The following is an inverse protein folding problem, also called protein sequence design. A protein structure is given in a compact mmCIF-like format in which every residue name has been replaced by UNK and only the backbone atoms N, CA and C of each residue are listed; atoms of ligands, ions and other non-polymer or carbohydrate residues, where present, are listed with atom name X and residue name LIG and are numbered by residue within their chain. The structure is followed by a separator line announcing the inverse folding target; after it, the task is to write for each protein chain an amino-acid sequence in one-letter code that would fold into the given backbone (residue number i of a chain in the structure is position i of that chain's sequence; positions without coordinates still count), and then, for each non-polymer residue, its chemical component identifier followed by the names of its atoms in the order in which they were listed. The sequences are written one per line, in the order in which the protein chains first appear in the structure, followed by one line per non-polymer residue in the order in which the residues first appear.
data_IF_777856374103
#
_entry.id   IF_777856374103
#
_cell.length_a   1.000
_cell.length_b   1.000
_cell.length_c   1.000
_cell.angle_alpha   90.00
_cell.angle_beta   90.00
_cell.angle_gamma   90.00
#
_symmetry.space_group_name_H-M   'P 1'
#
loop_
_entity.id
_entity.type
_entity.pdbx_description
1 polymer ?
#
# COMPACT_ATOMS: atom_id res chain seq x y z
N UNK A 1 -26.56 36.98 35.42
CA UNK A 1 -26.55 38.03 33.84
C UNK A 1 -26.22 36.91 32.88
N UNK A 2 -27.05 37.15 31.80
CA UNK A 2 -26.37 36.77 30.39
C UNK A 2 -26.58 37.63 29.49
N UNK A 3 -25.32 38.21 29.03
CA UNK A 3 -24.61 38.97 28.03
C UNK A 3 -25.69 38.77 26.35
N UNK A 4 -26.49 37.61 25.96
CA UNK A 4 -27.05 37.32 25.07
C UNK A 4 -28.40 37.99 24.49
N UNK A 5 -29.19 38.59 25.77
CA UNK A 5 -30.20 39.27 25.26
C UNK A 5 -30.21 40.73 25.23
N UNK A 6 -29.08 41.22 25.77
CA UNK A 6 -28.47 42.85 24.96
C UNK A 6 -28.59 43.25 23.79
N UNK A 7 -27.94 42.14 22.36
CA UNK A 7 -27.64 42.03 21.49
C UNK A 7 -28.60 41.95 20.38
N UNK A 8 -30.05 41.45 20.68
CA UNK A 8 -31.06 40.99 19.70
C UNK A 8 -32.31 42.48 20.49
N UNK A 9 -32.12 42.62 21.36
CA UNK A 9 -32.49 44.26 21.59
C UNK A 9 -32.24 45.62 21.04
N UNK A 10 -31.00 45.48 20.96
CA UNK A 10 -30.31 46.90 20.07
C UNK A 10 -30.55 45.86 18.07
N UNK A 11 -30.88 45.21 17.95
CA UNK A 11 -30.72 44.77 16.67
C UNK A 11 -32.13 44.87 16.72
N UNK A 12 -32.98 44.81 17.13
CA UNK A 12 -34.24 44.80 17.10
C UNK A 12 -34.94 46.44 16.95
N UNK A 13 -33.96 47.23 17.81
CA UNK A 13 -34.33 49.13 17.72
C UNK A 13 -33.30 49.49 16.94
N UNK A 14 -32.34 48.65 16.24
CA UNK A 14 -31.79 49.58 15.22
C UNK A 14 -32.17 49.25 13.55
N UNK A 15 -33.21 48.24 13.53
CA UNK A 15 -34.03 47.98 12.36
C UNK A 15 -35.19 48.48 12.41
N UNK A 16 -36.01 49.05 13.69
CA UNK A 16 -36.77 49.98 13.87
C UNK A 16 -36.59 51.02 13.69
N UNK A 17 -35.72 51.91 14.13
CA UNK A 17 -34.65 53.38 13.86
C UNK A 17 -35.12 53.27 12.57
N UNK A 18 -33.73 52.21 11.53
CA UNK A 18 -34.15 52.03 9.94
C UNK A 18 -35.55 52.19 9.68
N UNK A 19 -36.51 51.46 9.90
CA UNK A 19 -37.71 51.60 9.30
C UNK A 19 -38.18 53.03 9.15
N UNK A 20 -38.24 53.73 10.45
CA UNK A 20 -38.86 54.95 10.58
C UNK A 20 -38.39 56.11 9.70
N UNK A 21 -36.84 55.80 9.63
CA UNK A 21 -36.04 56.64 8.68
C UNK A 21 -36.43 56.61 7.53
N UNK A 22 -37.23 55.17 6.88
CA UNK A 22 -37.06 54.89 5.67
C UNK A 22 -38.54 55.25 5.50
N UNK A 23 -39.20 55.18 6.49
CA UNK A 23 -40.91 55.84 6.03
C UNK A 23 -41.14 57.27 6.51
N UNK A 24 -39.93 58.30 6.99
CA UNK A 24 -39.97 59.38 6.72
C UNK A 24 -38.99 60.22 5.62
N UNK A 25 -38.48 59.41 4.77
CA UNK A 25 -37.84 59.59 3.71
C UNK A 25 -38.75 59.77 2.96
N UNK A 26 -39.53 58.29 2.78
CA UNK A 26 -40.71 57.78 1.87
C UNK A 26 -41.69 59.22 1.83
N UNK A 27 -42.41 59.51 3.13
CA UNK A 27 -43.05 60.91 3.45
C UNK A 27 -43.15 61.91 2.82
N UNK A 28 -41.64 62.10 3.26
CA UNK A 28 -40.58 63.63 2.55
C UNK A 28 -40.20 63.62 0.49
N UNK A 29 -40.53 62.22 0.23
CA UNK A 29 -40.57 62.08 -0.87
C UNK A 29 -41.61 61.99 -1.79
N UNK A 30 -43.02 61.70 -0.82
CA UNK A 30 -44.46 61.05 -1.17
C UNK A 30 -44.64 63.15 -1.51
N UNK A 31 -44.83 64.13 -0.59
CA UNK A 31 -45.20 65.17 -0.54
C UNK A 31 -44.41 66.35 -1.21
N UNK A 32 -43.08 65.75 -1.90
CA UNK A 32 -42.76 66.96 -2.86
C UNK A 32 -42.63 66.30 -4.99
N UNK A 33 -43.66 65.97 -4.98
CA UNK A 33 -44.65 66.14 -6.03
C UNK A 33 -44.91 67.77 -6.70
N UNK A 34 -43.78 68.56 -6.39
CA UNK A 34 -44.55 69.68 -7.94
C UNK A 34 -42.84 70.60 -7.44
N UNK A 35 -42.09 70.32 -8.40
CA UNK A 35 -41.10 71.04 -8.82
C UNK A 35 -40.47 70.35 -10.25
N UNK A 36 -40.88 70.98 -11.42
CA UNK A 36 -40.45 70.46 -12.69
C UNK A 36 -38.99 70.64 -13.24
N UNK A 37 -37.80 70.91 -12.41
CA UNK A 37 -36.73 71.42 -13.14
C UNK A 37 -35.56 70.46 -12.59
N UNK A 38 -35.89 70.03 -11.46
CA UNK A 38 -34.61 69.28 -10.94
C UNK A 38 -34.22 67.61 -11.21
N UNK A 39 -35.26 67.17 -12.60
CA UNK A 39 -34.93 65.37 -12.91
C UNK A 39 -33.53 65.34 -13.93
N UNK A 40 -33.03 66.38 -14.00
CA UNK A 40 -32.06 66.08 -14.83
C UNK A 40 -30.59 66.05 -14.33
N UNK A 41 -30.54 67.01 -13.36
CA UNK A 41 -29.31 67.35 -12.27
C UNK A 41 -29.01 65.88 -11.28
N UNK A 42 -30.41 65.61 -10.89
CA UNK A 42 -29.89 64.04 -10.01
C UNK A 42 -29.72 62.97 -10.16
N UNK A 43 -30.64 62.71 -11.89
CA UNK A 43 -29.92 61.85 -12.38
C UNK A 43 -28.57 61.70 -12.79
N UNK A 44 -27.95 62.76 -12.93
CA UNK A 44 -26.29 62.79 -13.26
C UNK A 44 -25.08 62.78 -11.88
N UNK A 45 -25.70 63.09 -11.32
CA UNK A 45 -25.26 62.95 -9.51
C UNK A 45 -25.64 61.38 -9.06
N UNK A 46 -26.51 61.33 -9.43
CA UNK A 46 -26.84 59.60 -8.87
C UNK A 46 -26.15 58.76 -9.50
N UNK A 47 -25.87 59.10 -11.13
CA UNK A 47 -24.80 58.33 -11.95
C UNK A 47 -23.54 58.31 -11.60
N UNK A 48 -23.28 59.98 -11.52
CA UNK A 48 -21.22 59.94 -11.01
C UNK A 48 -21.26 59.60 -9.78
N UNK A 49 -22.37 59.39 -8.58
CA UNK A 49 -22.42 58.86 -7.35
C UNK A 49 -21.96 57.56 -7.61
N UNK A 50 -22.65 56.72 -8.76
CA UNK A 50 -23.08 55.23 -9.02
C UNK A 50 -21.62 54.96 -9.48
N UNK A 51 -21.17 55.78 -10.53
CA UNK A 51 -19.62 55.39 -11.32
C UNK A 51 -18.86 55.31 -10.06
N UNK A 52 -18.39 56.24 -9.44
CA UNK A 52 -17.51 56.33 -8.79
C UNK A 52 -17.59 55.29 -7.92
N UNK A 53 -18.61 55.36 -6.60
CA UNK A 53 -18.56 54.05 -6.03
C UNK A 53 -18.04 52.47 -6.84
N UNK A 54 -18.59 52.19 -7.81
CA UNK A 54 -18.33 51.06 -8.91
C UNK A 54 -17.01 51.16 -8.80
N UNK A 55 -16.21 52.08 -9.13
CA UNK A 55 -14.25 52.53 -9.56
C UNK A 55 -13.73 52.18 -8.00
N UNK A 56 -14.31 52.95 -6.64
CA UNK A 56 -13.95 52.50 -5.44
C UNK A 56 -14.20 50.76 -5.13
N UNK A 57 -15.08 49.81 -5.24
CA UNK A 57 -15.29 48.83 -5.29
C UNK A 57 -14.49 47.64 -6.19
N UNK A 58 -14.27 48.63 -7.14
CA UNK A 58 -13.52 47.61 -8.16
C UNK A 58 -11.88 47.64 -7.50
N UNK A 59 -11.42 48.98 -7.10
CA UNK A 59 -10.42 49.00 -6.61
C UNK A 59 -9.89 48.39 -5.27
N UNK A 60 -10.89 48.36 -4.34
CA UNK A 60 -11.13 47.35 -3.00
C UNK A 60 -10.85 46.40 -3.22
N UNK A 61 -11.48 45.86 -4.79
CA UNK A 61 -11.71 44.15 -4.50
C UNK A 61 -10.48 43.78 -5.44
N UNK A 62 -9.56 44.44 -5.99
CA UNK A 62 -8.25 44.10 -6.68
C UNK A 62 -7.36 44.38 -5.75
N UNK A 63 -7.10 45.11 -4.97
CA UNK A 63 -6.20 45.29 -3.39
C UNK A 63 -6.90 43.65 -2.62
N UNK A 64 -7.85 43.61 -2.22
CA UNK A 64 -8.71 42.68 -1.75
C UNK A 64 -7.89 41.14 -2.43
N UNK A 65 -8.41 41.60 -3.37
CA UNK A 65 -7.46 40.03 -4.26
C UNK A 65 -6.21 39.75 -4.38
N UNK A 66 -5.94 40.71 -4.72
CA UNK A 66 -3.81 40.82 -4.47
C UNK A 66 -3.80 40.27 -3.48
N UNK A 67 -4.11 40.78 -2.07
CA UNK A 67 -3.41 39.76 -0.78
C UNK A 67 -4.07 38.69 -0.74
N UNK A 68 -5.39 38.50 -1.13
CA UNK A 68 -5.65 36.89 -1.09
C UNK A 68 -4.37 35.92 -1.94
N UNK A 69 -4.48 36.33 -2.73
CA UNK A 69 -3.14 35.75 -3.98
C UNK A 69 -1.96 36.07 -3.10
N UNK A 70 -1.56 37.05 -2.80
CA UNK A 70 -0.31 36.94 -1.58
C UNK A 70 -0.14 35.91 -0.20
N UNK A 71 -1.25 36.10 0.17
CA UNK A 71 -1.82 34.97 1.35
C UNK A 71 -1.84 33.50 0.70
N UNK A 72 -2.41 32.98 -0.25
CA UNK A 72 -2.29 31.93 -0.91
C UNK A 72 -0.77 30.89 -1.48
N UNK A 73 -0.18 32.03 -2.13
CA UNK A 73 1.68 31.60 -2.42
C UNK A 73 2.59 31.09 -1.33
N UNK A 74 2.11 32.78 -0.30
CA UNK A 74 3.04 32.46 1.14
C UNK A 74 2.29 30.89 1.52
N UNK A 75 1.44 30.64 1.75
CA UNK A 75 0.81 29.23 2.53
C UNK A 75 1.46 28.18 1.54
N UNK A 76 1.34 28.62 0.48
CA UNK A 76 2.14 27.12 -0.73
C UNK A 76 3.18 26.97 -0.45
N UNK A 77 4.01 28.10 -0.39
CA UNK A 77 5.69 28.32 0.01
C UNK A 77 6.09 27.35 1.62
N UNK A 78 5.13 27.84 2.25
CA UNK A 78 5.86 27.09 3.89
C UNK A 78 5.11 25.58 3.40
N UNK A 79 4.15 25.56 2.84
CA UNK A 79 3.64 24.03 2.94
C UNK A 79 4.81 23.34 2.11
N UNK A 80 5.41 23.92 1.27
CA UNK A 80 6.48 23.27 0.07
C UNK A 80 8.09 22.98 1.10
N UNK A 81 8.45 24.34 1.75
CA UNK A 81 9.16 24.12 3.07
C UNK A 81 9.38 23.26 4.15
N UNK A 82 8.01 23.27 4.39
CA UNK A 82 7.89 21.81 5.51
C UNK A 82 7.77 20.20 4.98
N UNK A 83 7.66 20.30 3.37
CA UNK A 83 7.74 18.22 2.45
C UNK A 83 8.98 18.45 2.59
N UNK A 84 10.01 19.74 1.88
CA UNK A 84 11.63 19.18 1.86
C UNK A 84 12.21 19.27 3.00
N UNK A 85 11.52 19.86 4.39
CA UNK A 85 12.90 19.58 5.32
C UNK A 85 12.45 18.55 5.96
N UNK A 86 10.97 17.59 5.74
CA UNK A 86 10.93 16.11 6.21
C UNK A 86 11.16 15.22 5.36
N UNK A 87 11.84 15.34 4.31
CA UNK A 87 12.51 14.64 2.90
C UNK A 87 14.15 15.13 3.40
N UNK A 88 14.74 15.98 2.74
CA UNK A 88 15.96 16.33 2.70
C UNK A 88 16.87 16.78 3.80
N UNK A 89 18.26 17.01 4.02
CA UNK A 89 19.02 17.20 4.62
C UNK A 89 19.59 18.91 4.47
N UNK A 90 19.79 19.16 2.96
CA UNK A 90 19.85 20.63 2.76
C UNK A 90 18.61 21.16 1.68
N UNK A 91 17.49 21.18 2.45
CA UNK A 91 15.98 21.72 1.41
C UNK A 91 16.37 23.05 1.67
N UNK A 92 17.38 24.09 2.42
CA UNK A 92 17.50 25.43 2.33
C UNK A 92 18.31 25.30 1.12
N UNK A 93 18.96 24.67 0.61
CA UNK A 93 19.98 24.90 -0.58
C UNK A 93 18.97 24.55 -1.93
N UNK A 94 18.07 23.59 -1.46
CA UNK A 94 17.32 23.10 -2.89
C UNK A 94 16.23 25.02 -3.36
N UNK A 95 16.09 25.65 -2.28
CA UNK A 95 15.20 26.90 -1.89
C UNK A 95 16.01 28.03 -3.21
N UNK A 96 15.34 28.68 -3.92
CA UNK A 96 15.67 29.77 -4.45
C UNK A 96 16.04 30.83 -3.46
N UNK A 97 16.97 31.58 -3.46
CA UNK A 97 17.44 32.27 -2.74
C UNK A 97 16.45 33.43 -2.41
N UNK A 98 15.63 34.15 -3.09
CA UNK A 98 14.57 35.31 -2.98
C UNK A 98 13.72 34.28 -1.81
N UNK A 99 13.35 33.00 -1.70
CA UNK A 99 12.11 32.34 -0.81
C UNK A 99 12.80 32.04 0.57
N UNK A 100 14.30 31.41 0.39
CA UNK A 100 15.30 31.63 1.36
C UNK A 100 15.10 32.49 2.05
N UNK A 101 15.31 33.64 2.17
CA UNK A 101 14.94 35.11 2.54
C UNK A 101 13.64 35.22 3.99
N UNK A 102 12.76 34.45 3.06
CA UNK A 102 11.26 35.00 3.21
C UNK A 102 10.72 33.61 4.26
N UNK A 103 11.48 32.47 3.90
CA UNK A 103 11.41 31.56 5.48
C UNK A 103 12.33 31.46 6.03
N UNK A 104 13.59 32.05 5.66
CA UNK A 104 14.10 32.39 6.99
C UNK A 104 14.07 32.73 8.63
N UNK A 105 12.88 33.43 8.08
CA UNK A 105 11.81 33.97 9.93
C UNK A 105 11.23 32.60 10.32
N UNK A 106 11.33 31.43 9.48
CA UNK A 106 10.49 30.39 9.95
C UNK A 106 11.44 29.01 10.04
N UNK A 107 12.57 28.96 9.71
CA UNK A 107 13.73 28.34 10.20
C UNK A 107 13.87 27.44 11.49
N UNK A 108 13.96 28.65 12.56
CA UNK A 108 13.44 27.91 14.15
C UNK A 108 12.03 26.59 13.97
N UNK A 109 11.21 26.85 12.88
CA UNK A 109 10.13 26.51 13.24
C UNK A 109 10.15 24.92 12.61
N UNK A 110 10.78 25.27 11.62
CA UNK A 110 11.20 23.68 10.35
C UNK A 110 12.34 23.20 11.29
N UNK A 111 13.31 23.71 12.18
CA UNK A 111 14.22 22.98 12.56
C UNK A 111 13.23 22.21 14.08
N UNK A 112 12.63 22.97 15.03
CA UNK A 112 11.63 22.29 15.72
C UNK A 112 10.57 21.28 14.97
N UNK A 113 10.06 21.08 13.89
CA UNK A 113 9.42 20.11 13.39
C UNK A 113 10.62 18.79 12.90
N UNK A 114 11.67 19.17 12.82
CA UNK A 114 12.75 18.29 12.04
C UNK A 114 13.03 17.69 13.26
N UNK A 115 13.45 18.29 14.35
CA UNK A 115 13.87 18.02 15.80
C UNK A 115 12.77 16.77 16.20
N UNK A 116 10.92 17.07 16.34
CA UNK A 116 10.02 16.53 16.57
C UNK A 116 10.00 15.40 16.17
N UNK A 117 10.36 15.55 14.37
CA UNK A 117 10.00 13.82 13.54
C UNK A 117 11.17 12.97 13.75
N UNK A 118 12.61 13.36 14.09
CA UNK A 118 13.97 12.73 14.43
C UNK A 118 13.75 12.17 15.72
N UNK A 119 13.10 12.73 16.83
CA UNK A 119 12.47 12.03 18.31
C UNK A 119 11.54 10.96 17.92
N UNK A 120 10.81 11.18 17.20
CA UNK A 120 9.80 10.43 16.72
C UNK A 120 10.19 9.17 16.12
N UNK A 121 11.05 9.06 15.21
CA UNK A 121 11.96 7.76 14.22
C UNK A 121 12.75 7.20 15.61
N UNK A 122 13.79 7.93 16.39
CA UNK A 122 14.35 7.68 17.66
C UNK A 122 13.68 6.43 18.48
N UNK A 123 12.40 7.59 18.56
CA UNK A 123 11.40 6.55 19.69
C UNK A 123 11.01 5.15 19.34
N UNK A 124 10.35 5.37 17.64
CA UNK A 124 9.93 3.79 16.88
C UNK A 124 11.08 2.87 16.79
N UNK A 125 12.33 3.78 16.26
CA UNK A 125 13.60 2.71 16.18
C UNK A 125 13.73 2.10 17.48
N UNK A 126 13.96 2.57 18.78
CA UNK A 126 13.77 2.26 20.17
C UNK A 126 12.89 1.38 20.57
N UNK A 127 11.68 1.70 20.31
CA UNK A 127 10.00 1.04 20.58
C UNK A 127 10.58 -0.74 19.56
N UNK A 128 11.18 -0.39 18.35
CA UNK A 128 10.85 -1.42 17.55
C UNK A 128 11.70 -2.61 18.20
N UNK A 129 13.08 -1.94 18.52
CA UNK A 129 14.33 -2.68 19.04
C UNK A 129 13.76 -3.77 20.35
N UNK A 130 13.03 -2.85 21.71
CA UNK A 130 12.14 -3.32 22.40
C UNK A 130 11.01 -4.32 22.27
N UNK A 131 10.13 -3.78 21.46
CA UNK A 131 9.17 -4.62 20.89
C UNK A 131 9.69 -5.73 20.36
N UNK A 132 10.73 -6.14 19.23
CA UNK A 132 11.26 -7.11 19.39
C UNK A 132 11.45 -8.52 20.12
N UNK A 133 11.87 -7.63 21.44
CA UNK A 133 11.87 -8.77 22.76
C UNK A 133 10.68 -8.99 23.37
N UNK A 134 9.83 -8.34 22.88
CA UNK A 134 8.45 -8.83 23.54
C UNK A 134 7.14 -10.19 22.85
N UNK A 135 7.68 -9.59 21.30
CA UNK A 135 7.09 -10.69 20.37
C UNK A 135 7.89 -11.14 18.78
N UNK A 136 8.55 -12.54 19.92
CA UNK A 136 9.11 -13.52 18.86
C UNK A 136 8.56 -12.90 17.05
N UNK A 137 9.86 -13.11 16.45
CA UNK A 137 9.26 -13.18 15.18
C UNK A 137 8.43 -14.78 14.99
N UNK A 138 8.45 -15.54 15.28
CA UNK A 138 7.45 -16.97 15.17
C UNK A 138 6.23 -16.50 16.26
N UNK A 139 6.25 -15.87 16.81
CA UNK A 139 4.99 -15.48 17.41
C UNK A 139 4.22 -14.73 16.75
N UNK A 140 4.76 -13.30 16.34
CA UNK A 140 4.46 -12.61 15.52
C UNK A 140 3.53 -13.07 13.83
N UNK A 141 4.32 -14.08 13.45
CA UNK A 141 3.74 -15.12 12.57
C UNK A 141 2.59 -15.64 13.08
N UNK A 142 2.76 -16.99 14.19
CA UNK A 142 1.97 -17.58 14.39
C UNK A 142 0.29 -16.55 14.92
N UNK A 143 0.41 -15.60 15.42
CA UNK A 143 -0.85 -14.86 15.62
C UNK A 143 -1.26 -14.19 14.01
N UNK A 144 -0.37 -13.97 13.23
CA UNK A 144 -1.14 -13.80 11.80
C UNK A 144 -1.88 -14.82 11.32
N UNK A 145 -1.10 -15.77 11.21
CA UNK A 145 -1.80 -17.32 10.87
C UNK A 145 -2.91 -17.60 11.69
N UNK A 146 -3.09 -17.51 12.84
CA UNK A 146 -4.21 -17.57 14.10
C UNK A 146 -5.18 -16.54 13.66
N UNK A 147 -5.06 -15.51 13.26
CA UNK A 147 -5.94 -14.21 13.27
C UNK A 147 -6.76 -14.28 11.68
N UNK A 148 -5.92 -15.03 10.72
CA UNK A 148 -6.37 -15.30 9.55
C UNK A 148 -7.30 -16.27 9.36
N UNK A 149 -7.36 -17.08 10.14
CA UNK A 149 -8.20 -18.95 10.53
C UNK A 149 -9.04 -18.33 11.50
N UNK A 150 -9.29 -17.40 12.30
CA UNK A 150 -10.30 -17.19 13.10
C UNK A 150 -11.62 -16.51 12.40
N UNK A 151 -10.69 -15.34 11.61
CA UNK A 151 -12.13 -14.43 10.55
C UNK A 151 -12.94 -15.30 10.06
N UNK A 152 -12.45 -16.53 9.20
CA UNK A 152 -13.23 -17.65 9.03
C UNK A 152 -13.95 -18.68 9.54
N UNK A 153 -13.37 -18.52 10.52
CA UNK A 153 -14.67 -19.33 12.07
C UNK A 153 -15.35 -18.65 12.65
N UNK A 154 -15.02 -17.41 12.87
CA UNK A 154 -16.67 -16.45 13.60
C UNK A 154 -17.43 -16.35 12.50
N UNK A 155 -17.25 -17.11 10.81
CA UNK A 155 -18.28 -17.06 10.01
C UNK A 155 -19.70 -17.73 10.33
N UNK A 156 -20.74 -17.43 10.19
CA UNK A 156 -21.82 -19.01 10.50
C UNK A 156 -20.93 -20.14 9.28
N UNK A 157 -21.61 -21.37 9.74
CA UNK A 157 -21.26 -22.86 9.45
C UNK A 157 -21.73 -22.61 8.01
N UNK A 158 -22.93 -22.39 7.97
CA UNK A 158 -23.27 -22.85 6.40
C UNK A 158 -22.13 -21.45 5.42
N UNK A 159 -21.67 -19.83 5.61
CA UNK A 159 -20.87 -19.65 4.83
C UNK A 159 -19.17 -20.26 4.84
N UNK A 160 -19.00 -21.08 5.92
CA UNK A 160 -17.61 -21.09 6.03
C UNK A 160 -17.57 -22.33 5.07
N UNK A 161 -18.92 -23.41 5.16
CA UNK A 161 -18.74 -24.36 4.09
C UNK A 161 -18.85 -24.21 2.80
N UNK A 162 -19.35 -23.18 2.33
CA UNK A 162 -19.34 -22.30 1.35
C UNK A 162 -18.05 -21.86 0.46
N UNK A 163 -17.57 -21.30 1.60
CA UNK A 163 -15.91 -21.06 1.56
C UNK A 163 -15.52 -21.56 1.42
N UNK A 164 -15.43 -22.59 2.12
CA UNK A 164 -14.20 -23.98 1.86
C UNK A 164 -14.40 -24.63 0.28
N UNK A 165 -15.56 -25.09 -0.10
CA UNK A 165 -15.69 -25.24 -1.12
C UNK A 165 -15.59 -24.19 -2.34
N UNK A 166 -15.57 -23.07 -2.20
CA UNK A 166 -14.85 -22.05 -3.02
C UNK A 166 -13.89 -22.15 -3.17
N UNK A 167 -12.81 -22.82 -2.22
CA UNK A 167 -11.62 -22.15 -2.32
C UNK A 167 -10.85 -23.54 -2.67
N UNK A 168 -11.40 -24.74 -2.25
CA UNK A 168 -10.83 -25.97 -2.99
C UNK A 168 -11.45 -26.07 -4.29
N UNK A 169 -12.74 -25.39 -4.89
CA UNK A 169 -12.95 -25.02 -6.35
C UNK A 169 -11.77 -24.75 -7.19
N UNK A 170 -11.11 -23.42 -6.61
CA UNK A 170 -9.87 -22.46 -7.25
C UNK A 170 -8.67 -23.06 -6.76
N UNK A 171 -8.67 -23.78 -5.82
CA UNK A 171 -7.39 -24.37 -5.97
C UNK A 171 -7.04 -25.61 -7.17
N UNK A 172 -8.44 -26.13 -7.31
CA UNK A 172 -8.28 -27.10 -8.87
C UNK A 172 -8.21 -26.55 -9.71
N UNK A 173 -7.85 -25.11 -10.26
CA UNK A 173 -7.51 -24.45 -11.37
C UNK A 173 -8.69 -23.70 -11.66
N UNK A 174 -9.91 -23.73 -10.78
CA UNK A 174 -11.09 -22.95 -11.73
C UNK A 174 -10.54 -21.35 -11.34
N UNK A 175 -10.21 -20.42 -12.16
CA UNK A 175 -10.09 -18.83 -11.49
C UNK A 175 -11.55 -18.51 -10.80
N UNK A 176 -11.31 -17.62 -10.03
CA UNK A 176 -12.34 -16.61 -9.77
C UNK A 176 -13.41 -16.22 -10.90
N UNK A 177 -14.53 -16.23 -11.41
CA UNK A 177 -15.28 -15.61 -12.25
C UNK A 177 -16.04 -14.34 -11.88
N UNK A 178 -16.59 -13.68 -12.49
CA UNK A 178 -16.89 -12.11 -11.88
C UNK A 178 -18.22 -12.46 -11.39
N UNK A 179 -19.01 -13.16 -12.04
CA UNK A 179 -20.63 -13.83 -11.73
C UNK A 179 -20.27 -14.28 -9.77
N UNK A 180 -19.02 -15.37 -9.98
CA UNK A 180 -19.14 -15.70 -8.40
C UNK A 180 -18.53 -14.56 -7.45
N UNK A 181 -18.03 -13.51 -8.02
CA UNK A 181 -17.91 -12.62 -6.92
C UNK A 181 -19.26 -11.55 -6.45
N UNK A 182 -20.34 -11.82 -7.57
CA UNK A 182 -21.13 -11.06 -7.20
C UNK A 182 -22.53 -11.64 -6.67
N UNK A 183 -22.62 -12.60 -7.13
CA UNK A 183 -23.26 -13.77 -6.24
C UNK A 183 -22.69 -14.21 -4.68
N UNK A 184 -21.67 -14.11 -4.31
CA UNK A 184 -20.60 -14.36 -3.06
C UNK A 184 -19.53 -13.32 -3.18
N UNK A 185 -19.86 -11.96 -2.44
CA UNK A 185 -18.88 -11.23 -2.43
C UNK A 185 -17.33 -11.52 -1.62
N UNK A 186 -17.77 -11.94 -0.67
CA UNK A 186 -17.08 -11.91 0.30
C UNK A 186 -15.99 -13.20 0.13
N UNK A 187 -16.23 -13.93 -1.19
CA UNK A 187 -15.13 -14.86 -1.85
C UNK A 187 -13.58 -14.13 -2.04
N UNK A 188 -13.80 -13.04 -2.65
CA UNK A 188 -12.74 -11.98 -3.29
C UNK A 188 -12.08 -11.60 -2.04
N UNK A 189 -12.43 -11.34 -0.95
CA UNK A 189 -12.02 -11.20 0.37
C UNK A 189 -10.44 -12.16 0.74
N UNK A 190 -11.65 -13.91 0.70
CA UNK A 190 -10.76 -14.75 1.25
C UNK A 190 -9.90 -15.80 -0.34
N UNK A 191 -9.97 -15.33 -1.16
CA UNK A 191 -9.02 -15.91 -2.42
C UNK A 191 -7.85 -14.77 -2.03
N UNK A 192 -8.00 -13.57 -1.95
CA UNK A 192 -6.80 -12.99 -1.91
C UNK A 192 -5.78 -13.42 -0.50
N UNK A 193 -6.53 -13.76 0.71
CA UNK A 193 -6.15 -14.26 1.38
C UNK A 193 -5.15 -15.83 1.57
N UNK A 194 -5.92 -16.35 0.31
CA UNK A 194 -5.86 -17.69 0.59
C UNK A 194 -5.32 -18.67 -0.22
N UNK A 195 -5.83 -17.92 -1.64
CA UNK A 195 -5.27 -18.35 -2.77
C UNK A 195 -3.96 -17.45 -3.01
N UNK A 196 -3.09 -18.11 -3.45
CA UNK A 196 -1.76 -18.07 -3.97
C UNK A 196 -1.61 -16.62 -5.23
N UNK A 197 -2.69 -17.09 -6.12
CA UNK A 197 -2.58 -16.34 -6.98
C UNK A 197 -3.06 -14.69 -7.11
N UNK A 198 -4.32 -14.77 -5.94
CA UNK A 198 -4.75 -13.67 -5.52
C UNK A 198 -3.90 -12.83 -4.12
N UNK A 199 -2.50 -13.48 -4.32
CA UNK A 199 -2.20 -12.59 -3.08
C UNK A 199 -1.79 -11.06 -3.68
N UNK A 200 -1.53 -10.08 -2.90
CA UNK A 200 -0.67 -8.90 -3.04
C UNK A 200 0.70 -8.93 -3.42
N UNK A 201 1.02 -8.61 -4.68
CA UNK A 201 2.31 -8.48 -4.49
C UNK A 201 3.03 -7.89 -4.07
N UNK A 202 4.45 -8.39 -3.49
CA UNK A 202 5.04 -9.48 -4.73
C UNK A 202 4.81 -10.90 -4.69
N UNK A 203 3.60 -11.19 -3.72
CA UNK A 203 3.63 -12.53 -3.56
C UNK A 203 3.13 -13.20 -4.45
N UNK A 204 2.38 -12.31 -5.57
CA UNK A 204 1.61 -13.05 -6.76
C UNK A 204 2.21 -14.25 -7.48
N UNK A 205 1.81 -15.57 -7.84
CA UNK A 205 2.59 -16.35 -8.53
C UNK A 205 1.13 -16.76 -9.38
N UNK A 206 1.36 -17.14 -10.85
CA UNK A 206 0.47 -18.20 -11.80
C UNK A 206 0.03 -19.40 -11.40
N UNK A 207 -0.19 -19.64 -10.09
CA UNK A 207 -0.61 -20.60 -9.59
C UNK A 207 -1.82 -20.69 -8.60
N UNK A 208 -2.71 -21.55 -9.17
CA UNK A 208 -4.11 -21.65 -8.25
C UNK A 208 -3.66 -22.75 -7.22
N UNK A 209 -2.99 -22.22 -6.11
CA UNK A 209 -2.28 -22.80 -4.88
C UNK A 209 -3.67 -22.64 -3.41
N UNK A 210 -3.87 -23.58 -2.68
CA UNK A 210 -4.41 -22.48 -1.58
C UNK A 210 -3.07 -22.66 -0.16
N UNK A 211 -3.44 -21.67 0.81
CA UNK A 211 -2.11 -21.36 1.62
C UNK A 211 -2.51 -22.66 2.69
N UNK A 212 -1.86 -23.35 2.68
CA UNK A 212 -2.01 -24.12 3.94
C UNK A 212 -1.98 -23.61 5.48
N UNK A 213 -2.90 -23.51 6.29
CA UNK A 213 -3.29 -23.22 7.75
C UNK A 213 -3.15 -24.46 8.41
N UNK A 214 -3.72 -24.02 9.82
CA UNK A 214 -3.88 -25.64 10.87
C UNK A 214 -5.60 -25.91 10.17
N UNK A 215 -6.38 -24.81 9.74
CA UNK A 215 -7.96 -24.39 9.42
C UNK A 215 -7.91 -25.32 8.14
N UNK A 216 -6.63 -25.09 7.02
CA UNK A 216 -7.01 -25.32 5.75
C UNK A 216 -6.69 -26.41 5.49
N UNK A 217 -5.17 -27.00 6.60
CA UNK A 217 -5.36 -28.56 6.40
C UNK A 217 -5.75 -29.26 7.19
N UNK A 218 -6.74 -29.46 8.16
CA UNK A 218 -8.39 -29.62 8.90
C UNK A 218 -9.29 -30.03 7.30
N UNK A 219 -9.56 -29.45 6.91
CA UNK A 219 -10.62 -29.17 6.04
C UNK A 219 -10.00 -30.12 4.10
N UNK A 220 -8.76 -30.15 4.32
CA UNK A 220 -8.15 -30.73 2.66
C UNK A 220 -7.62 -31.92 3.13
N UNK A 221 -7.57 -32.54 4.69
CA UNK A 221 -6.88 -34.17 5.14
C UNK A 221 -7.38 -34.74 4.03
N UNK A 222 -6.27 -35.80 4.28
CA UNK A 222 -6.33 -36.81 3.62
C UNK A 222 -6.80 -36.56 1.51
N UNK A 223 -6.46 -35.21 0.98
CA UNK A 223 -6.61 -35.01 0.06
C UNK A 223 -4.89 -34.45 -0.42
N UNK A 224 -5.20 -35.43 -1.80
CA UNK A 224 -3.95 -35.79 -2.89
C UNK A 224 -3.59 -34.20 -3.18
N UNK A 225 -2.62 -33.28 -2.82
CA UNK A 225 -1.67 -32.33 -3.16
C UNK A 225 -0.32 -32.27 -3.95
N UNK A 226 0.00 -31.20 -4.50
CA UNK A 226 1.37 -30.96 -4.71
C UNK A 226 1.71 -29.91 -3.73
N UNK A 227 2.74 -29.70 -2.92
CA UNK A 227 3.38 -28.42 -2.15
C UNK A 227 4.03 -27.87 -2.61
N UNK A 228 3.89 -26.24 -2.67
CA UNK A 228 4.75 -25.13 -2.90
C UNK A 228 5.09 -24.69 -1.53
N UNK A 229 6.31 -24.05 -1.32
CA UNK A 229 7.10 -22.90 -0.89
C UNK A 229 6.98 -21.54 -1.53
N UNK A 230 6.52 -20.81 -0.89
CA UNK A 230 6.90 -19.70 -1.41
C UNK A 230 7.22 -18.34 -0.51
N UNK A 231 8.10 -17.38 -1.23
CA UNK A 231 9.01 -16.47 -0.53
C UNK A 231 9.53 -15.70 -1.40
N UNK A 232 9.65 -14.41 -1.34
CA UNK A 232 10.24 -13.41 -1.60
C UNK A 232 11.29 -12.38 -1.01
N UNK A 233 12.43 -12.70 -1.96
CA UNK A 233 13.47 -11.86 -1.69
C UNK A 233 13.59 -10.62 -2.61
N UNK A 234 14.79 -9.56 -1.92
CA UNK A 234 15.09 -8.44 -3.22
C UNK A 234 15.87 -9.31 -4.36
N UNK A 235 15.95 -8.51 -5.48
CA UNK A 235 16.54 -8.37 -6.19
C UNK A 235 17.80 -8.06 -6.19
N UNK A 236 18.24 -6.79 -5.41
CA UNK A 236 19.73 -6.89 -5.04
C UNK A 236 20.68 -7.79 -4.43
N UNK A 237 19.92 -8.76 -2.88
CA UNK A 237 20.45 -9.56 -2.54
C UNK A 237 21.09 -10.75 -3.31
N UNK A 238 19.70 -11.26 -4.03
CA UNK A 238 20.05 -12.12 -5.79
C UNK A 238 21.51 -11.72 -6.17
N UNK A 239 21.61 -10.51 -6.75
CA UNK A 239 22.14 -10.14 -7.73
C UNK A 239 23.56 -10.21 -6.77
N UNK A 240 23.93 -10.04 -5.75
CA UNK A 240 25.09 -9.97 -5.06
C UNK A 240 25.46 -11.54 -4.56
N UNK A 241 24.61 -11.97 -4.42
CA UNK A 241 24.53 -13.85 -4.71
C UNK A 241 25.24 -14.76 -6.10
N UNK A 242 24.69 -13.80 -7.06
CA UNK A 242 25.04 -14.10 -8.37
C UNK A 242 26.74 -13.62 -8.77
N UNK A 243 26.75 -12.97 -8.20
CA UNK A 243 28.23 -11.84 -8.68
C UNK A 243 29.16 -11.92 -7.84
N UNK A 244 29.24 -12.28 -6.41
CA UNK A 244 30.13 -12.98 -5.51
C UNK A 244 30.16 -14.66 -5.80
N UNK A 245 31.17 -15.03 -5.37
CA UNK A 245 31.19 -16.02 -5.66
C UNK A 245 30.57 -17.16 -4.58
N UNK A 246 29.12 -17.83 -5.36
CA UNK A 246 28.85 -18.32 -4.14
C UNK A 246 29.46 -19.89 -3.93
N UNK A 247 28.96 -20.10 -2.74
CA UNK A 247 29.78 -21.59 -2.22
C UNK A 247 28.74 -22.44 -2.76
N UNK A 248 27.72 -22.19 -3.89
CA UNK A 248 26.96 -23.31 -4.57
C UNK A 248 26.81 -23.05 -6.02
N UNK A 249 26.76 -23.75 -6.34
CA UNK A 249 26.24 -23.52 -8.16
C UNK A 249 24.40 -23.13 -7.70
N UNK A 250 24.61 -21.76 -8.56
CA UNK A 250 23.13 -21.04 -7.95
C UNK A 250 22.23 -21.83 -9.46
N UNK A 251 21.27 -21.52 -9.31
CA UNK A 251 20.24 -22.31 -10.12
C UNK A 251 19.88 -21.38 -11.52
N UNK A 252 20.47 -21.80 -12.69
CA UNK A 252 20.35 -21.19 -13.99
C UNK A 252 18.85 -19.87 -13.69
N UNK A 253 17.96 -20.14 -13.46
CA UNK A 253 16.97 -19.03 -13.66
C UNK A 253 17.10 -18.07 -12.51
N UNK A 254 18.29 -17.92 -11.83
CA UNK A 254 18.64 -17.18 -10.76
C UNK A 254 19.10 -16.13 -11.29
N UNK A 255 20.10 -16.70 -12.67
CA UNK A 255 20.72 -15.39 -13.36
C UNK A 255 19.95 -14.59 -14.12
N UNK A 256 18.55 -14.94 -14.35
CA UNK A 256 17.59 -14.61 -14.99
C UNK A 256 16.99 -13.01 -13.96
N UNK A 257 17.85 -13.17 -12.78
CA UNK A 257 17.06 -11.83 -12.36
C UNK A 257 18.10 -10.50 -12.00
N UNK A 258 19.35 -11.03 -12.69
CA UNK A 258 20.55 -10.23 -12.85
C UNK A 258 20.22 -8.97 -13.78
N UNK A 259 18.67 -8.82 -14.60
CA UNK A 259 18.42 -7.85 -15.59
C UNK A 259 17.06 -7.30 -14.79
N UNK A 260 16.80 -7.21 -13.20
CA UNK A 260 15.51 -6.86 -12.57
C UNK A 260 16.51 -5.28 -11.91
N UNK A 261 15.59 -4.68 -11.62
CA UNK A 261 16.48 -3.18 -11.33
C UNK A 261 16.46 -3.73 -9.78
N UNK A 262 17.85 -3.33 -8.52
CA UNK A 262 17.88 -3.58 -7.28
C UNK A 262 16.45 -3.65 -6.46
N UNK A 263 16.25 -2.57 -6.49
CA UNK A 263 14.73 -2.24 -5.61
C UNK A 263 13.45 -2.87 -6.09
N UNK A 264 13.71 -3.76 -7.06
CA UNK A 264 12.49 -4.60 -7.11
C UNK A 264 12.48 -5.78 -6.09
N UNK A 265 11.42 -6.46 -5.55
CA UNK A 265 11.37 -7.78 -5.21
C UNK A 265 10.94 -9.10 -6.72
N UNK A 266 11.79 -10.31 -5.61
CA UNK A 266 11.76 -11.24 -6.97
C UNK A 266 10.49 -12.22 -5.64
N UNK A 267 9.68 -13.18 -6.37
CA UNK A 267 8.93 -13.94 -5.62
C UNK A 267 9.57 -15.44 -6.34
N UNK A 268 9.77 -16.29 -5.58
CA UNK A 268 10.30 -17.74 -5.65
C UNK A 268 8.91 -18.22 -5.08
N UNK A 269 8.49 -19.96 -5.96
CA UNK A 269 7.92 -20.58 -5.84
C UNK A 269 8.61 -22.01 -5.65
N UNK A 270 8.70 -22.74 -5.00
CA UNK A 270 9.87 -23.86 -5.27
C UNK A 270 8.47 -25.21 -5.15
N UNK A 271 9.05 -26.39 -6.29
CA UNK A 271 7.69 -27.54 -5.73
C UNK A 271 8.79 -28.06 -4.65
N UNK A 272 7.61 -28.70 -3.04
CA UNK A 272 8.26 -28.69 -2.13
C UNK A 272 7.77 -31.00 -2.55
N UNK A 273 7.29 -31.19 -2.97
CA UNK A 273 6.99 -32.53 -2.60
C UNK A 273 5.57 -33.13 -3.20
N UNK A 274 4.94 -34.05 -3.34
CA UNK A 274 3.33 -34.42 -3.85
C UNK A 274 3.12 -35.60 -2.70
N UNK A 275 1.61 -35.14 -2.48
CA UNK A 275 1.24 -36.96 -1.44
C UNK A 275 -0.03 -36.27 -0.56
N UNK A 276 -0.70 -36.86 -0.14
CA UNK A 276 -1.67 -36.48 1.08
C UNK A 276 -1.80 -35.64 2.23
N UNK A 277 -2.28 -34.65 2.06
CA UNK A 277 -2.25 -33.45 3.21
C UNK A 277 -2.84 -33.83 4.49
N UNK A 278 -1.38 -34.38 5.10
CA UNK A 278 -1.52 -34.66 6.57
C UNK A 278 -0.40 -33.84 6.94
N UNK A 279 -0.34 -33.97 8.39
CA UNK A 279 0.46 -33.27 9.70
C UNK A 279 1.61 -33.69 9.65
N UNK A 280 1.77 -35.02 9.40
CA UNK A 280 3.74 -35.72 9.26
C UNK A 280 3.88 -35.73 7.92
N UNK A 281 3.06 -35.64 6.64
CA UNK A 281 3.20 -35.08 5.18
C UNK A 281 5.03 -34.70 5.26
N UNK A 282 5.87 -35.23 4.54
CA UNK A 282 7.34 -34.87 4.51
C UNK A 282 7.23 -33.99 2.98
N UNK A 283 7.68 -32.96 3.06
CA UNK A 283 8.36 -31.82 2.16
C UNK A 283 9.32 -30.77 2.45
N UNK A 284 9.83 -31.08 1.09
CA UNK A 284 11.03 -30.10 0.68
C UNK A 284 11.35 -28.66 1.03
N UNK A 285 11.83 -27.85 2.27
CA UNK A 285 11.34 -26.59 2.02
C UNK A 285 12.26 -25.51 1.23
N UNK A 286 13.67 -26.41 0.29
CA UNK A 286 14.04 -25.85 -0.53
C UNK A 286 14.79 -26.95 -1.40
N UNK A 287 15.33 -26.92 -2.36
CA UNK A 287 16.22 -27.39 -3.50
C UNK A 287 17.14 -27.04 -4.10
N UNK A 288 18.21 -28.26 -4.17
CA UNK A 288 19.39 -27.01 -4.96
C UNK A 288 19.12 -27.51 -6.50
N UNK A 289 20.36 -26.63 -7.33
CA UNK A 289 20.82 -26.95 -8.74
C UNK A 289 20.11 -28.48 -9.23
N UNK A 290 20.80 -29.65 -8.91
CA UNK A 290 20.06 -30.83 -9.16
C UNK A 290 18.84 -31.36 -8.41
N UNK A 291 17.92 -30.40 -8.06
CA UNK A 291 16.64 -30.80 -7.41
C UNK A 291 16.81 -31.66 -6.61
N UNK A 292 17.65 -31.56 -5.24
CA UNK A 292 17.81 -32.47 -4.77
C UNK A 292 17.28 -31.64 -3.03
N UNK A 293 16.33 -32.37 -2.97
CA UNK A 293 16.25 -31.38 -1.17
C UNK A 293 17.11 -31.23 -0.34
N UNK A 294 17.43 -29.76 -0.32
CA UNK A 294 18.52 -29.12 0.75
C UNK A 294 17.86 -29.70 2.24
N UNK A 295 16.45 -29.55 2.79
CA UNK A 295 16.30 -29.65 4.22
C UNK A 295 14.60 -30.59 3.97
N UNK A 296 14.74 -31.90 4.49
CA UNK A 296 12.97 -32.09 4.38
C UNK A 296 12.21 -32.05 5.72
N UNK A 297 11.34 -31.61 5.91
CA UNK A 297 10.48 -31.45 7.40
C UNK A 297 9.13 -31.84 7.17
N UNK A 298 8.32 -32.22 8.04
CA UNK A 298 6.80 -32.28 8.01
C UNK A 298 6.38 -31.21 7.79
N UNK A 299 5.35 -31.29 7.15
CA UNK A 299 4.30 -30.39 6.72
C UNK A 299 3.67 -29.57 7.62
N UNK A 300 3.61 -30.00 8.96
CA UNK A 300 3.13 -29.15 10.04
C UNK A 300 4.51 -28.48 10.47
N UNK A 301 5.45 -29.12 10.73
CA UNK A 301 6.80 -28.05 11.24
C UNK A 301 6.93 -26.93 10.30
N UNK A 302 6.92 -27.42 9.08
CA UNK A 302 6.92 -25.92 8.14
C UNK A 302 6.49 -25.16 7.67
N UNK A 303 4.67 -25.51 7.96
CA UNK A 303 3.97 -24.25 8.40
C UNK A 303 4.08 -23.30 9.80
N UNK A 304 4.28 -24.07 10.81
CA UNK A 304 4.36 -23.01 12.04
C UNK A 304 5.95 -22.79 12.27
N UNK A 305 6.78 -23.11 11.53
CA UNK A 305 8.66 -23.09 11.45
C UNK A 305 8.98 -21.89 10.40
N UNK A 306 8.75 -21.13 9.40
CA UNK A 306 8.53 -20.25 8.38
C UNK A 306 10.23 -19.62 8.50
N UNK A 307 11.33 -19.48 9.63
CA UNK A 307 12.59 -19.43 9.46
C UNK A 307 13.07 -20.96 8.94
N UNK A 308 12.68 -21.94 9.61
CA UNK A 308 13.70 -23.15 8.32
C UNK A 308 13.48 -22.97 7.11
N UNK A 309 12.55 -22.27 6.60
CA UNK A 309 12.27 -22.22 4.85
C UNK A 309 13.11 -21.28 4.60
N UNK A 310 13.37 -20.24 5.73
CA UNK A 310 14.34 -19.12 5.13
C UNK A 310 15.53 -19.58 5.16
N UNK A 311 16.04 -20.20 6.29
CA UNK A 311 17.67 -20.86 6.51
C UNK A 311 17.91 -21.73 5.09
N UNK A 312 17.14 -22.94 5.27
CA UNK A 312 16.69 -24.16 3.78
C UNK A 312 17.29 -22.74 2.53
N UNK A 313 16.73 -21.88 1.69
CA UNK A 313 16.94 -21.13 0.80
C UNK A 313 17.88 -20.38 0.57
N UNK A 314 18.50 -19.68 1.93
CA UNK A 314 19.50 -18.80 2.00
C UNK A 314 20.78 -20.24 1.99
N UNK A 315 20.53 -21.19 2.61
CA UNK A 315 21.39 -22.37 2.39
C UNK A 315 21.62 -22.98 0.40
N UNK A 316 20.70 -22.86 0.01
CA UNK A 316 20.49 -22.90 -1.37
C UNK A 316 20.58 -22.20 -2.15
N UNK A 317 21.07 -20.95 -2.14
CA UNK A 317 22.03 -19.61 -2.75
C UNK A 317 23.08 -19.49 -2.32
N UNK A 318 23.82 -20.30 -1.20
CA UNK A 318 25.08 -20.56 -1.03
C UNK A 318 25.88 -19.45 -0.37
N UNK A 319 24.42 -18.39 0.11
CA UNK A 319 24.96 -17.44 1.19
C UNK A 319 24.12 -17.60 2.54
N UNK A 320 24.30 -17.68 3.53
CA UNK A 320 23.71 -18.12 5.24
C UNK A 320 23.24 -16.61 5.62
N UNK A 321 23.85 -15.47 5.06
CA UNK A 321 23.39 -13.91 5.88
C UNK A 321 22.20 -13.51 5.48
N UNK A 322 21.99 -13.91 3.89
CA UNK A 322 20.95 -13.46 3.54
C UNK A 322 19.87 -13.97 4.32
N UNK A 323 19.33 -15.04 4.75
CA UNK A 323 18.44 -15.45 5.29
C UNK A 323 17.50 -14.37 6.17
N UNK A 324 18.00 -13.52 6.50
CA UNK A 324 17.16 -12.17 7.10
C UNK A 324 16.70 -11.45 5.97
N UNK A 325 17.14 -11.00 5.00
CA UNK A 325 15.92 -10.65 3.87
C UNK A 325 15.50 -11.51 3.04
N UNK A 326 15.38 -12.75 3.54
CA UNK A 326 14.46 -13.86 2.63
C UNK A 326 12.59 -13.21 3.64
N UNK A 327 11.88 -12.87 3.15
CA UNK A 327 10.41 -13.14 3.23
C UNK A 327 9.85 -14.02 2.72
N UNK A 328 9.36 -14.54 4.23
CA UNK A 328 9.03 -16.20 3.87
C UNK A 328 7.00 -16.13 3.75
N UNK A 329 6.14 -16.50 3.02
CA UNK A 329 4.57 -16.28 3.17
C UNK A 329 4.41 -17.44 4.01
N UNK A 330 4.23 -18.61 3.26
CA UNK A 330 3.25 -19.85 3.69
C UNK A 330 3.50 -20.85 2.75
N UNK A 331 3.96 -22.29 3.43
CA UNK A 331 3.40 -23.54 2.29
C UNK A 331 2.17 -23.18 1.81
N UNK A 332 2.14 -23.84 0.42
CA UNK A 332 0.89 -24.00 -0.38
C UNK A 332 0.38 -25.12 -0.82
N UNK A 333 -0.68 -25.47 -1.01
CA UNK A 333 -1.37 -26.81 -1.60
C UNK A 333 -2.12 -26.67 -3.26
N UNK A 334 -1.85 -27.27 -4.12
CA UNK A 334 -2.47 -27.27 -5.60
C UNK A 334 -3.11 -28.49 -5.19
N UNK A 335 -4.25 -28.40 -5.29
CA UNK A 335 -5.43 -30.26 -4.82
C UNK A 335 -5.70 -30.78 -6.48
N UNK A 336 -5.54 -32.57 -6.50
CA UNK A 336 -5.94 -33.01 -7.42
C UNK A 336 -5.38 -32.64 -8.99
N UNK A 337 -4.57 -31.35 -8.81
CA UNK A 337 -3.80 -32.24 -10.46
C UNK A 337 -2.29 -31.94 -10.06
N UNK A 338 -1.60 -32.47 -10.90
CA UNK A 338 -0.13 -32.40 -11.20
C UNK A 338 0.23 -31.53 -12.44
N UNK A 339 0.82 -30.78 -12.51
CA UNK A 339 1.92 -29.37 -13.55
C UNK A 339 2.33 -30.43 -14.20
N UNK A 340 2.80 -30.35 -15.30
CA UNK A 340 3.61 -31.02 -16.24
C UNK A 340 5.19 -30.69 -15.52
N UNK A 341 5.52 -29.61 -14.76
CA UNK A 341 6.69 -29.16 -14.50
C UNK A 341 7.03 -30.25 -13.07
N UNK A 342 5.59 -30.35 -12.33
CA UNK A 342 5.68 -31.42 -10.99
C UNK A 342 5.95 -32.86 -11.48
N UNK A 343 5.69 -33.49 -12.70
CA UNK A 343 5.92 -34.73 -13.34
C UNK A 343 7.16 -34.91 -13.56
N UNK A 344 7.39 -33.83 -14.25
CA UNK A 344 9.44 -33.71 -14.22
C UNK A 344 10.26 -33.78 -13.13
N UNK A 345 9.61 -32.68 -12.16
CA UNK A 345 10.67 -33.18 -10.80
C UNK A 345 10.34 -34.43 -10.36
N UNK A 346 8.99 -35.24 -9.65
CA UNK A 346 9.01 -36.51 -9.68
C UNK A 346 9.12 -37.18 -10.22
N UNK A 347 9.85 -37.39 -11.38
CA UNK A 347 10.75 -38.26 -12.20
C UNK A 347 11.84 -37.82 -12.24
N UNK A 348 12.29 -37.10 -11.11
CA UNK A 348 13.79 -36.86 -11.83
C UNK A 348 14.66 -36.61 -12.21
N UNK A 349 13.94 -36.02 -13.63
CA UNK A 349 14.43 -35.46 -14.60
C UNK A 349 15.85 -34.47 -14.65
N UNK A 350 16.65 -34.51 -15.29
CA UNK A 350 17.60 -33.24 -15.37
C UNK A 350 17.25 -32.11 -15.42
N UNK A 351 17.76 -31.14 -14.70
CA UNK A 351 17.12 -30.04 -14.40
C UNK A 351 17.51 -29.06 -16.15
N UNK A 352 18.20 -29.30 -16.85
CA UNK A 352 18.04 -29.01 -18.11
C UNK A 352 16.83 -29.39 -18.90
N UNK A 353 16.33 -30.16 -19.27
CA UNK A 353 15.19 -30.52 -19.19
C UNK A 353 14.00 -30.22 -18.81
N UNK A 354 13.62 -30.02 -17.86
CA UNK A 354 12.65 -29.23 -16.75
C UNK A 354 12.65 -27.63 -17.53
N UNK A 355 13.90 -27.31 -17.64
CA UNK A 355 13.90 -25.84 -18.14
C UNK A 355 13.62 -25.31 -19.66
N UNK A 356 14.17 -26.35 -20.32
CA UNK A 356 13.59 -26.38 -21.98
C UNK A 356 12.50 -26.09 -22.19
N UNK A 357 10.97 -26.25 -21.26
CA UNK A 357 9.69 -25.55 -21.59
C UNK A 357 9.42 -24.19 -21.91
N UNK A 358 10.33 -23.52 -22.01
CA UNK A 358 10.50 -22.16 -21.89
C UNK A 358 11.71 -21.73 -23.29
N UNK A 359 11.84 -22.07 -23.88
CA UNK A 359 12.45 -21.97 -25.38
C UNK A 359 11.58 -20.93 -26.56
N UNK A 360 10.71 -19.97 -25.73
CA UNK A 360 10.49 -19.10 -26.41
C UNK A 360 11.05 -17.69 -25.87
N UNK A 361 12.05 -16.74 -26.75
CA UNK A 361 12.65 -15.68 -25.88
C UNK A 361 14.05 -15.68 -25.23
N UNK A 362 14.96 -17.19 -26.26
CA UNK A 362 16.64 -16.44 -25.78
C UNK A 362 17.02 -16.38 -26.66
N UNK A 363 16.41 -16.21 -27.97
CA UNK A 363 16.82 -16.04 -29.34
C UNK A 363 17.10 -14.63 -29.37
N UNK A 364 16.14 -13.39 -28.52
CA UNK A 364 16.27 -12.32 -28.59
C UNK A 364 17.28 -11.69 -27.52
N UNK A 365 17.39 -12.06 -26.54
CA UNK A 365 19.22 -11.87 -25.82
C UNK A 365 20.12 -11.99 -26.16
N UNK A 366 20.64 -12.94 -27.54
CA UNK A 366 22.11 -12.88 -28.08
C UNK A 366 21.93 -12.35 -29.61
N UNK A 367 20.58 -11.64 -29.89
CA UNK A 367 20.72 -11.24 -30.73
C UNK A 367 21.03 -9.75 -31.03
N UNK A 368 21.08 -9.18 -29.50
CA UNK A 368 21.72 -7.85 -29.17
C UNK A 368 22.75 -7.44 -28.81
N UNK A 369 23.90 -8.62 -28.76
CA UNK A 369 25.23 -8.72 -28.29
C UNK A 369 26.02 -9.08 -29.50
N UNK A 370 26.16 -8.53 -30.69
CA UNK A 370 26.99 -8.78 -31.51
C UNK A 370 27.30 -7.62 -32.69
#
# INVERSE_FOLDING_TARGET
MPRRLKLETIQIEGHKEIRERLDEWRALHIRKREYPLMKGIHVIYLYIGFLKGRQLVRERSIVVTQQLIARSERRRLIRRGKRLAQITETYEEEMPYRQRRKIKRYLRVLEEQREIIRARRRVMERSRLLMWRIINPLQSYIYRLYAIDRVLLDQPLTIREAIKDYLVKIARKNPLYRQMIEEFPLIRHYAKRYILYYQLYPHTHNIYAVRLSPLTMTWLEEQEAVYYVSRVISAEALKQTALLESSTYVMPYVYKISSKRSGEMWNSSSHAGRGKIRKDAEIALARDDKQQPIRITTLFRAIFRPHEIKRAFARMLGRREIHDEVETRCVYAMIGRRGRRDKLYEAGTPMRVAIKIRRRRIKDFLYHNR
#
